data_IF_919456848307
#
_entry.id   IF_919456848307
#
_cell.length_a   1.000
_cell.length_b   1.000
_cell.length_c   1.000
_cell.angle_alpha   90.00
_cell.angle_beta   90.00
_cell.angle_gamma   90.00
#
_symmetry.space_group_name_H-M   'P 1'
#
loop_
_entity.id
_entity.type
_entity.pdbx_description
1 polymer ?
#
# COMPACT_ATOMS: atom_id res chain seq x y z
N UNK A 1 12.67 15.72 1.94
CA UNK A 1 11.97 15.48 2.53
C UNK A 1 10.70 14.17 2.48
N UNK A 2 10.59 14.26 3.74
CA UNK A 2 9.69 13.00 4.56
C UNK A 2 8.50 12.64 4.77
N UNK A 3 7.45 11.67 4.52
CA UNK A 3 6.03 12.13 4.98
C UNK A 3 5.95 10.21 4.43
N UNK A 4 4.25 10.17 5.67
CA UNK A 4 4.32 9.10 5.98
C UNK A 4 2.63 8.98 5.45
N UNK A 5 2.25 7.69 4.88
CA UNK A 5 0.84 7.61 4.48
C UNK A 5 0.19 6.75 5.46
N UNK A 6 -0.84 6.86 5.46
CA UNK A 6 -2.00 5.39 6.41
C UNK A 6 -2.80 5.78 5.39
N UNK A 7 -3.60 4.61 4.41
CA UNK A 7 -4.44 4.31 3.65
C UNK A 7 -5.41 3.41 3.96
N UNK A 8 -6.47 3.35 4.21
CA UNK A 8 -7.52 2.35 4.77
C UNK A 8 -8.44 2.45 3.95
N UNK A 9 -9.13 0.95 3.32
CA UNK A 9 -10.29 0.93 2.71
C UNK A 9 -11.14 0.11 2.57
N UNK A 10 -12.53 -0.43 3.03
CA UNK A 10 -12.94 -1.98 2.98
C UNK A 10 -12.74 -2.36 1.58
N UNK A 11 -13.53 -3.83 1.28
CA UNK A 11 -13.46 -4.26 0.46
C UNK A 11 -15.15 -4.74 0.04
N UNK A 12 -15.46 -4.88 -1.01
CA UNK A 12 -16.67 -5.36 -1.21
C UNK A 12 -17.04 -6.60 -0.74
N UNK A 13 -16.45 -7.58 -1.03
CA UNK A 13 -17.08 -9.22 -0.73
C UNK A 13 -15.58 -9.92 -0.61
N UNK A 14 -15.38 -10.94 0.04
CA UNK A 14 -13.87 -11.86 0.38
C UNK A 14 -13.45 -12.26 -1.19
N UNK A 15 -14.15 -12.41 -1.86
CA UNK A 15 -13.48 -12.31 -3.63
C UNK A 15 -12.94 -11.38 -3.46
N UNK A 16 -14.05 -9.79 -3.77
CA UNK A 16 -12.81 -8.84 -3.94
C UNK A 16 -11.51 -8.53 -3.01
N UNK A 17 -11.62 -8.90 -1.72
CA UNK A 17 -10.52 -9.01 -0.92
C UNK A 17 -9.64 -9.84 -1.97
N UNK A 18 -10.15 -10.89 -2.08
CA UNK A 18 -8.69 -12.34 -2.31
C UNK A 18 -8.00 -11.40 -3.82
N UNK A 19 -8.85 -11.07 -4.71
CA UNK A 19 -8.27 -10.12 -5.73
C UNK A 19 -7.16 -8.58 -5.52
N UNK A 20 -8.23 -8.25 -4.44
CA UNK A 20 -7.60 -6.90 -4.22
C UNK A 20 -5.77 -7.65 -3.76
N UNK A 21 -5.83 -8.58 -2.59
CA UNK A 21 -4.77 -9.22 -2.16
C UNK A 21 -3.52 -9.69 -3.10
N UNK A 22 -3.89 -9.93 -4.94
CA UNK A 22 -3.26 -10.72 -5.13
C UNK A 22 -2.54 -9.40 -5.80
N UNK A 23 -3.31 -8.61 -6.50
CA UNK A 23 -2.77 -7.32 -6.80
C UNK A 23 -1.62 -6.41 -6.14
N UNK A 24 -2.04 -6.62 -4.81
CA UNK A 24 -0.85 -6.05 -3.76
C UNK A 24 0.12 -7.01 -3.93
N UNK A 25 0.06 -8.14 -3.78
CA UNK A 25 1.26 -8.96 -3.70
C UNK A 25 2.09 -9.01 -4.95
N UNK A 26 1.63 -9.27 -5.87
CA UNK A 26 2.03 -8.04 -7.25
C UNK A 26 3.13 -7.02 -7.07
N UNK A 27 2.55 -6.06 -6.32
CA UNK A 27 3.30 -4.58 -6.53
C UNK A 27 4.29 -5.10 -5.16
N UNK A 28 4.40 -5.84 -4.08
CA UNK A 28 5.42 -6.21 -3.53
C UNK A 28 6.51 -6.86 -4.43
N UNK A 29 6.43 -8.11 -4.92
CA UNK A 29 7.48 -8.51 -6.10
C UNK A 29 7.46 -7.92 -6.80
N UNK A 30 6.93 -6.50 -7.31
CA UNK A 30 8.05 -5.70 -8.45
C UNK A 30 8.82 -5.42 -7.82
N UNK A 31 8.67 -4.56 -5.92
CA UNK A 31 9.28 -3.57 -5.30
C UNK A 31 10.60 -4.41 -4.87
N UNK A 32 10.45 -6.02 -4.59
CA UNK A 32 11.42 -7.15 -4.62
C UNK A 32 12.44 -7.03 -5.94
N UNK A 33 12.04 -6.66 -6.95
CA UNK A 33 12.92 -6.85 -8.06
C UNK A 33 13.83 -5.40 -8.05
N UNK A 34 13.14 -4.14 -8.13
CA UNK A 34 13.70 -2.86 -8.12
C UNK A 34 14.22 -2.63 -6.87
N UNK A 35 14.14 -2.68 -5.78
CA UNK A 35 14.04 -2.52 -4.59
C UNK A 35 15.24 -1.22 -4.54
N UNK A 36 13.71 -0.53 -4.59
CA UNK A 36 13.86 1.32 -4.42
C UNK A 36 14.17 1.43 -2.80
N UNK A 37 15.60 2.09 -3.03
CA UNK A 37 16.23 2.53 -1.74
C UNK A 37 15.57 3.45 -0.65
N UNK A 38 14.28 4.63 -1.08
CA UNK A 38 14.10 5.76 -0.44
C UNK A 38 12.53 5.56 0.03
N UNK A 39 12.02 4.30 0.15
CA UNK A 39 10.52 3.67 0.58
C UNK A 39 10.52 2.95 1.28
N UNK A 40 9.44 2.66 2.11
CA UNK A 40 9.12 1.80 2.71
C UNK A 40 7.39 1.43 2.51
N UNK A 41 7.43 -0.30 2.74
CA UNK A 41 6.11 -0.62 2.25
C UNK A 41 5.53 -1.70 3.14
N UNK A 42 4.35 -1.35 3.73
CA UNK A 42 3.48 -2.78 4.12
C UNK A 42 2.28 -2.35 4.21
N UNK A 43 1.34 -3.79 3.72
CA UNK A 43 -0.21 -3.71 3.80
C UNK A 43 -0.66 -4.81 4.66
N UNK A 44 -1.54 -4.33 5.27
CA UNK A 44 -2.27 -5.21 6.04
C UNK A 44 -3.68 -5.28 5.81
N UNK A 45 -3.88 -7.03 5.78
CA UNK A 45 -5.57 -7.09 5.42
C UNK A 45 -6.01 -7.99 7.02
N UNK A 46 -6.77 -6.93 7.17
CA UNK A 46 -7.49 -7.15 8.29
C UNK A 46 -8.92 -8.56 8.38
N UNK A 47 -9.19 -8.31 9.58
CA UNK A 47 -9.97 -9.81 9.61
C UNK A 47 -11.22 -9.23 8.88
N UNK A 48 -11.55 -8.26 8.42
CA UNK A 48 -13.19 -7.90 8.27
C UNK A 48 -12.77 -7.85 6.53
N UNK A 49 -11.62 -8.03 6.25
CA UNK A 49 -11.48 -8.00 4.90
C UNK A 49 -10.99 -6.72 4.12
N UNK A 50 -10.89 -5.44 4.97
CA UNK A 50 -10.39 -4.40 4.83
C UNK A 50 -8.98 -4.19 4.57
N UNK A 51 -8.36 -3.08 4.31
CA UNK A 51 -6.68 -3.26 4.14
C UNK A 51 -6.25 -2.07 4.66
N UNK A 52 -4.99 -1.71 5.14
CA UNK A 52 -4.23 -0.92 5.89
C UNK A 52 -3.10 -0.82 5.02
N UNK A 53 -2.99 0.22 4.21
CA UNK A 53 -1.00 0.37 3.42
C UNK A 53 -0.77 1.46 4.19
N UNK A 54 0.34 1.14 4.70
CA UNK A 54 1.67 1.69 5.46
C UNK A 54 2.42 2.46 4.68
N UNK A 55 3.00 3.64 4.10
CA UNK A 55 3.87 3.94 3.40
C UNK A 55 4.45 5.17 4.01
N UNK A 56 6.11 4.86 4.30
CA UNK A 56 7.18 6.33 4.73
C UNK A 56 7.67 6.17 3.09
N UNK A 57 8.25 7.76 2.97
CA UNK A 57 8.58 8.03 1.72
C UNK A 57 9.99 9.21 2.43
N UNK A 58 10.49 8.77 1.61
CA UNK A 58 12.00 9.51 1.56
C UNK A 58 12.31 10.58 0.60
N UNK A 59 11.63 10.16 -0.50
CA UNK A 59 11.75 11.06 -1.65
C UNK A 59 10.83 12.27 -1.82
N UNK A 60 11.29 13.12 -2.12
CA UNK A 60 10.40 14.62 -2.10
C UNK A 60 9.12 14.66 -2.85
N UNK A 61 8.24 15.16 -2.73
CA UNK A 61 6.47 15.23 -2.69
C UNK A 61 6.85 15.49 -4.45
N UNK A 62 7.82 16.16 -5.01
CA UNK A 62 7.73 16.40 -6.58
C UNK A 62 9.20 15.47 -7.39
N UNK A 63 9.07 14.32 -6.83
CA UNK A 63 9.94 13.46 -7.23
C UNK A 63 9.16 12.21 -7.73
N UNK A 64 9.55 11.40 -8.29
CA UNK A 64 8.55 9.71 -9.00
C UNK A 64 8.70 9.35 -7.43
N UNK A 65 7.04 8.55 -7.06
CA UNK A 65 7.09 8.20 -6.10
C UNK A 65 7.42 6.80 -6.87
N UNK A 66 8.64 5.51 -5.87
CA UNK A 66 8.89 4.42 -6.20
C UNK A 66 7.35 3.73 -6.36
N UNK A 67 6.80 3.35 -5.27
CA UNK A 67 5.79 2.66 -5.32
C UNK A 67 4.81 3.06 -6.97
N UNK A 68 4.31 3.64 -6.57
CA UNK A 68 3.30 4.29 -7.75
C UNK A 68 4.10 4.49 -9.20
N UNK A 69 5.23 4.47 -9.43
CA UNK A 69 5.51 3.70 -10.76
C UNK A 69 5.65 2.67 -11.02
N UNK A 70 5.50 1.68 -10.59
CA UNK A 70 5.85 0.17 -10.79
C UNK A 70 4.65 -0.12 -11.55
N UNK A 71 4.50 -1.10 -12.69
CA UNK A 71 3.62 -1.39 -13.08
C UNK A 71 2.45 -2.29 -12.73
N UNK A 72 3.06 -2.91 -11.82
CA UNK A 72 2.16 -3.54 -10.43
C UNK A 72 1.12 -2.52 -9.76
N UNK A 73 1.59 -1.62 -9.61
CA UNK A 73 0.65 -0.73 -8.60
C UNK A 73 -0.37 -0.20 -10.13
N UNK A 74 -0.28 0.25 -11.62
CA UNK A 74 -0.94 0.63 -11.85
C UNK A 74 -1.79 -0.58 -12.32
N UNK A 75 -1.58 -1.87 -12.20
CA UNK A 75 -2.69 -2.72 -12.31
C UNK A 75 -3.54 -2.65 -11.19
N UNK A 76 -2.74 -2.54 -9.97
CA UNK A 76 -4.01 -2.15 -8.79
C UNK A 76 -4.85 -1.51 -8.66
N UNK A 77 -4.64 -0.27 -9.39
CA UNK A 77 -5.18 0.60 -9.49
C UNK A 77 -6.35 0.13 -10.21
N UNK A 78 -6.33 -0.26 -11.06
CA UNK A 78 -7.65 -0.69 -12.48
C UNK A 78 -8.51 -1.66 -11.47
N UNK A 79 -9.80 -1.06 -11.45
CA UNK A 79 -10.88 -1.31 -10.90
C UNK A 79 -10.73 -1.22 -9.88
N UNK A 80 -9.62 -0.27 -8.73
CA UNK A 80 -9.88 -0.60 -7.35
C UNK A 80 -11.32 -0.25 -6.85
N UNK A 81 -11.93 0.78 -7.48
CA UNK A 81 -13.46 1.36 -7.03
C UNK A 81 -13.99 0.15 -7.27
N UNK A 82 -14.14 -0.89 -8.14
CA UNK A 82 -15.14 -2.16 -8.00
C UNK A 82 -14.74 -2.92 -6.95
N UNK A 83 -13.22 -3.25 -6.52
CA UNK A 83 -13.24 -3.80 -5.55
C UNK A 83 -13.57 -3.56 -4.14
N UNK A 84 -13.56 -2.68 -4.04
CA UNK A 84 -13.24 -1.74 -2.74
C UNK A 84 -15.03 -1.24 -2.56
N UNK A 85 -15.70 -1.12 -1.07
CA UNK A 85 -16.88 -0.52 -0.15
C UNK A 85 -16.38 0.60 -0.07
N UNK A 86 -17.21 1.54 -0.51
CA UNK A 86 -16.64 3.28 0.20
C UNK A 86 -16.07 3.67 -0.15
N UNK A 87 -15.70 4.92 0.49
CA UNK A 87 -14.46 5.91 0.30
C UNK A 87 -13.30 5.09 0.53
N UNK A 88 -12.08 5.72 0.31
CA UNK A 88 -10.45 5.46 0.25
C UNK A 88 -10.29 6.83 1.49
N UNK A 89 -9.86 6.15 2.70
CA UNK A 89 -9.33 6.90 3.93
C UNK A 89 -7.71 6.95 4.20
N UNK A 90 -7.56 8.23 3.53
CA UNK A 90 -5.86 8.82 3.73
C UNK A 90 -5.70 9.59 4.61
N UNK A 91 -4.71 9.18 5.15
CA UNK A 91 -3.91 10.70 6.25
C UNK A 91 -2.26 10.23 6.38
N UNK A 92 -2.10 11.32 6.31
CA UNK A 92 -0.74 12.09 6.92
C UNK A 92 -0.54 11.18 8.17
N UNK A 93 0.67 10.84 8.58
CA UNK A 93 0.74 10.06 9.84
C UNK A 93 2.43 10.21 10.09
N UNK A 94 2.48 10.23 11.86
CA UNK A 94 3.96 10.83 11.88
C UNK A 94 4.28 9.65 12.66
N UNK A 95 5.84 9.32 12.90
CA UNK A 95 6.59 7.94 13.23
C UNK A 95 6.31 8.55 15.14
N UNK A 96 5.66 7.33 15.53
CA UNK A 96 5.68 7.83 17.15
C UNK A 96 7.02 7.24 18.01
N UNK A 97 6.89 5.25 17.25
CA UNK A 97 8.27 4.48 17.37
C UNK A 97 8.11 3.74 16.55
N UNK A 98 9.21 2.47 16.75
CA UNK A 98 9.29 1.08 16.12
C UNK A 98 9.65 0.09 16.72
N UNK A 99 9.79 -0.84 16.97
CA UNK A 99 10.51 -2.16 17.41
C UNK A 99 9.81 -3.30 16.87
N UNK A 100 11.10 -3.86 15.86
CA UNK A 100 10.28 -4.17 14.63
C UNK A 100 11.24 -5.58 14.97
N UNK A 101 11.08 -6.86 15.42
CA UNK A 101 12.24 -7.67 15.86
C UNK A 101 11.30 -8.78 14.36
N UNK A 102 10.40 -8.87 14.36
CA UNK A 102 9.69 -10.48 13.66
C UNK A 102 8.57 -9.05 12.62
N UNK A 103 9.03 -9.44 11.36
CA UNK A 103 7.64 -9.18 10.52
C UNK A 103 7.94 -10.32 9.16
N UNK A 104 6.87 -10.64 9.12
CA UNK A 104 7.09 -11.87 8.25
C UNK A 104 6.02 -12.63 8.09
#
# INVERSE_FOLDING_TARGET
>A
MQFRLVTRYASRSAEAADDNQRRVEAVFAELDQTRPGNVSYLVLRLADDSFVHISFHGHAPDETNPIASTDAFARFQDGHGDRRQGEVDQQKASLVGAYLTVIG
#
